data_IF_706804945445
#
_entry.id   IF_706804945445
#
_cell.length_a   1.000
_cell.length_b   1.000
_cell.length_c   1.000
_cell.angle_alpha   90.00
_cell.angle_beta   90.00
_cell.angle_gamma   90.00
#
_symmetry.space_group_name_H-M   'P 1'
#
loop_
_entity.id
_entity.type
_entity.pdbx_description
1 polymer ?
#
# COMPACT_ATOMS: atom_id res chain seq x y z
N UNK A 1 -2.28 0.37 -14.72
CA UNK A 1 -2.27 1.76 -13.48
C UNK A 1 -1.77 0.78 -11.92
N UNK A 2 -2.02 -0.78 -12.03
CA UNK A 2 -1.52 -1.42 -10.86
C UNK A 2 0.22 -1.09 -10.55
N UNK A 3 0.81 -1.18 -11.74
CA UNK A 3 2.32 -1.22 -12.16
C UNK A 3 2.67 -0.14 -11.57
N UNK A 4 2.22 1.39 -11.37
CA UNK A 4 2.68 2.71 -11.35
C UNK A 4 2.56 2.46 -9.52
N UNK A 5 1.57 1.81 -9.14
CA UNK A 5 1.23 2.01 -7.41
C UNK A 5 2.12 1.31 -6.89
N UNK A 6 2.35 -0.20 -8.02
CA UNK A 6 3.56 -1.06 -6.78
C UNK A 6 4.69 -0.47 -6.65
N UNK A 7 4.99 0.37 -8.06
CA UNK A 7 6.66 1.28 -7.93
C UNK A 7 6.76 1.85 -6.92
N UNK A 8 5.73 2.56 -6.35
CA UNK A 8 5.69 4.01 -5.67
C UNK A 8 6.32 3.44 -4.11
N UNK A 9 5.78 2.28 -4.11
CA UNK A 9 6.25 1.22 -2.52
C UNK A 9 7.70 0.59 -2.27
N UNK A 10 8.09 -0.12 -3.86
CA UNK A 10 9.42 -0.23 -4.06
C UNK A 10 10.36 0.85 -3.57
N UNK A 11 10.02 2.36 -4.27
CA UNK A 11 10.75 3.19 -4.52
C UNK A 11 10.84 3.97 -3.00
N UNK A 12 9.87 3.82 -2.17
CA UNK A 12 9.41 4.16 -0.85
C UNK A 12 10.60 3.78 -0.14
N UNK A 13 10.49 2.06 -0.45
CA UNK A 13 11.38 1.55 0.73
C UNK A 13 13.27 1.82 0.42
N UNK A 14 13.45 2.02 -0.85
CA UNK A 14 14.66 2.37 -0.99
C UNK A 14 15.81 3.84 -0.73
N UNK A 15 14.25 4.50 -0.87
CA UNK A 15 14.31 5.75 0.05
C UNK A 15 14.57 6.13 1.22
N UNK A 16 13.57 5.49 1.81
CA UNK A 16 13.24 5.13 2.75
C UNK A 16 14.72 4.86 4.13
N UNK A 17 15.02 3.66 3.84
CA UNK A 17 16.23 2.95 4.67
C UNK A 17 17.72 3.59 4.42
N UNK A 18 18.31 4.83 3.52
CA UNK A 18 19.04 5.51 3.54
C UNK A 18 19.04 6.64 4.59
N UNK A 19 18.06 7.02 4.20
CA UNK A 19 17.44 8.51 4.81
C UNK A 19 17.46 8.18 6.93
N UNK A 20 16.70 7.15 6.92
CA UNK A 20 16.44 6.08 8.35
C UNK A 20 17.92 6.54 9.11
N UNK A 21 18.65 5.46 8.32
CA UNK A 21 20.42 5.38 8.75
C UNK A 21 20.82 6.41 8.44
N UNK A 22 20.74 7.85 8.10
CA UNK A 22 21.54 9.31 8.29
C UNK A 22 20.92 10.12 8.98
N UNK A 23 19.34 9.37 9.69
CA UNK A 23 19.31 10.12 10.61
C UNK A 23 19.56 10.15 11.62
N UNK A 24 19.26 8.68 11.98
CA UNK A 24 19.53 7.82 13.30
C UNK A 24 21.23 8.07 13.57
N UNK A 25 22.25 7.89 12.50
CA UNK A 25 23.95 7.99 13.07
C UNK A 25 24.01 9.96 13.24
N UNK A 26 22.77 10.91 12.88
CA UNK A 26 22.85 12.19 13.09
C UNK A 26 22.89 12.64 14.45
N UNK A 27 23.42 13.10 15.56
CA UNK A 27 22.94 13.41 16.55
C UNK A 27 22.10 14.63 17.15
N UNK A 28 21.73 15.32 15.85
CA UNK A 28 19.86 16.01 15.75
C UNK A 28 19.33 15.33 16.64
N UNK A 29 18.47 16.03 17.65
CA UNK A 29 17.39 15.39 18.44
C UNK A 29 17.34 14.27 19.20
N UNK A 30 18.58 13.43 19.46
CA UNK A 30 19.01 12.48 20.25
C UNK A 30 18.65 11.39 18.95
N UNK A 31 19.31 11.59 18.28
CA UNK A 31 19.61 10.32 17.05
C UNK A 31 18.73 9.48 16.58
N UNK A 32 17.78 8.84 17.28
CA UNK A 32 17.12 7.72 17.20
C UNK A 32 15.63 8.57 17.05
N UNK A 33 15.32 9.33 17.71
CA UNK A 33 13.14 9.77 17.94
C UNK A 33 13.47 10.90 16.87
N UNK A 34 14.38 11.33 15.94
CA UNK A 34 14.61 12.41 14.89
C UNK A 34 13.70 11.98 13.76
N UNK A 35 13.47 10.90 13.59
CA UNK A 35 13.32 10.19 12.28
C UNK A 35 11.71 9.79 12.36
N UNK A 36 11.34 9.56 14.09
CA UNK A 36 9.76 9.44 14.40
C UNK A 36 9.39 10.82 13.87
N UNK A 37 10.22 12.15 14.25
CA UNK A 37 9.40 13.31 13.97
C UNK A 37 9.66 13.79 12.21
N UNK A 38 10.89 13.38 11.77
CA UNK A 38 10.47 13.43 9.97
C UNK A 38 9.90 13.01 9.09
N UNK A 39 9.74 11.47 9.61
CA UNK A 39 8.72 10.97 9.22
C UNK A 39 6.83 10.93 9.58
N UNK A 40 7.08 11.43 10.88
CA UNK A 40 5.26 12.12 10.78
C UNK A 40 4.81 13.14 10.60
N UNK A 41 5.95 14.01 10.27
CA UNK A 41 5.75 15.68 10.10
C UNK A 41 5.47 15.65 8.51
N UNK A 42 6.83 14.65 7.79
CA UNK A 42 6.12 14.48 6.10
C UNK A 42 4.79 13.71 5.80
N UNK A 43 4.43 12.91 7.07
CA UNK A 43 2.89 12.11 6.54
C UNK A 43 2.20 13.11 6.88
N UNK A 44 1.80 13.93 7.93
CA UNK A 44 1.19 14.62 8.09
C UNK A 44 0.94 16.11 6.88
N UNK A 45 2.45 16.59 6.24
CA UNK A 45 2.16 17.21 4.92
C UNK A 45 1.86 16.66 4.16
N UNK A 46 2.07 15.70 3.73
CA UNK A 46 1.59 14.78 2.79
C UNK A 46 -0.33 14.57 2.48
N UNK A 47 -0.59 14.16 3.87
CA UNK A 47 -2.05 13.99 4.44
C UNK A 47 -2.91 15.34 4.00
N UNK A 48 -2.80 16.55 4.00
CA UNK A 48 -3.16 17.59 4.04
C UNK A 48 -2.61 17.91 2.52
N UNK A 49 -1.80 17.54 1.87
CA UNK A 49 -1.74 17.81 0.42
C UNK A 49 -2.93 16.88 -0.20
N UNK A 50 -2.80 15.54 -0.33
CA UNK A 50 -3.89 14.36 -0.85
C UNK A 50 -4.87 15.08 -0.03
N UNK A 51 -5.66 15.37 0.53
CA UNK A 51 -6.67 16.27 0.84
C UNK A 51 -6.89 17.01 0.13
N UNK A 52 -6.57 17.87 -0.14
CA UNK A 52 -7.01 19.45 -0.70
C UNK A 52 -6.74 18.84 -2.74
N UNK A 53 -6.12 17.96 -2.40
CA UNK A 53 -5.70 17.58 -3.70
C UNK A 53 -6.62 16.21 -4.80
N UNK A 54 -7.11 15.37 -3.85
CA UNK A 54 -7.71 14.08 -4.42
C UNK A 54 -8.95 14.18 -3.84
N UNK A 55 -10.12 14.03 -4.84
CA UNK A 55 -11.60 13.98 -4.29
C UNK A 55 -11.89 12.46 -4.92
N UNK A 56 -12.45 12.16 -4.14
CA UNK A 56 -12.96 10.65 -4.15
C UNK A 56 -14.38 10.79 -5.37
N UNK A 57 -15.02 11.89 -5.20
CA UNK A 57 -16.43 11.91 -5.99
C UNK A 57 -15.93 13.16 -7.22
N UNK A 58 -16.41 12.07 -8.50
CA UNK A 58 -15.78 13.27 -9.82
C UNK A 58 -16.95 14.22 -10.07
N UNK A 59 -18.21 13.80 -9.20
CA UNK A 59 -19.49 14.72 -9.21
C UNK A 59 -18.83 16.20 -8.32
N UNK A 60 -17.45 16.62 -7.81
CA UNK A 60 -17.29 17.32 -6.83
C UNK A 60 -16.72 18.43 -7.35
N UNK A 61 -15.89 17.65 -8.68
CA UNK A 61 -14.32 18.17 -9.66
C UNK A 61 -14.89 19.61 -10.41
N UNK A 62 -14.76 20.95 -9.51
CA UNK A 62 -14.95 21.61 -10.75
C UNK A 62 -14.23 22.05 -11.87
N UNK A 63 -13.65 21.19 -12.69
CA UNK A 63 -13.00 20.72 -13.66
C UNK A 63 -13.25 19.76 -14.29
N UNK A 64 -14.01 18.73 -14.12
CA UNK A 64 -14.40 17.78 -14.70
C UNK A 64 -16.04 18.26 -15.79
N UNK A 65 -15.49 18.09 -17.18
CA UNK A 65 -16.84 18.42 -18.31
C UNK A 65 -17.60 17.48 -18.32
N UNK A 66 -18.99 17.90 -18.70
CA UNK A 66 -19.87 17.16 -18.78
C UNK A 66 -20.10 15.96 -19.82
N UNK A 67 -18.92 16.22 -20.77
CA UNK A 67 -18.60 15.24 -21.57
C UNK A 67 -17.44 14.09 -21.34
N UNK A 68 -16.84 13.96 -20.26
CA UNK A 68 -15.77 13.38 -19.47
C UNK A 68 -16.71 12.46 -18.84
N UNK A 69 -17.76 12.77 -17.90
CA UNK A 69 -18.76 12.80 -16.57
C UNK A 69 -19.84 11.85 -17.68
N UNK A 70 -20.21 12.09 -18.62
CA UNK A 70 -20.86 10.57 -19.63
C UNK A 70 -20.46 10.05 -20.34
N UNK A 71 -18.51 9.93 -20.57
CA UNK A 71 -18.21 9.12 -21.13
C UNK A 71 -17.77 8.40 -19.48
N UNK A 72 -17.22 8.26 -19.00
CA UNK A 72 -17.44 7.56 -17.11
C UNK A 72 -18.49 6.53 -16.65
N UNK A 73 -19.45 7.75 -17.10
CA UNK A 73 -21.03 7.03 -16.75
C UNK A 73 -21.68 5.96 -17.44
N UNK A 74 -21.21 6.21 -19.23
CA UNK A 74 -21.82 5.21 -20.08
C UNK A 74 -19.95 4.21 -20.20
N UNK A 75 -18.98 4.14 -19.52
CA UNK A 75 -17.95 2.47 -19.19
C UNK A 75 -17.86 2.38 -17.71
N UNK A 76 -18.38 2.84 -16.95
CA UNK A 76 -18.85 2.62 -15.96
C UNK A 76 -20.19 1.59 -15.86
N UNK A 77 -20.05 0.49 -16.49
CA UNK A 77 -20.97 -0.85 -16.49
C UNK A 77 -22.06 -0.36 -15.42
N UNK A 78 -23.80 -0.91 -15.59
CA UNK A 78 -24.51 -1.19 -14.73
C UNK A 78 -25.12 -1.61 -13.54
N UNK A 79 -23.91 -1.79 -13.15
CA UNK A 79 -23.48 -2.36 -11.75
C UNK A 79 -23.70 -1.55 -10.17
N UNK A 80 -23.83 -0.04 -10.49
CA UNK A 80 -23.88 1.24 -9.79
C UNK A 80 -25.62 1.31 -9.85
N UNK A 81 -26.29 1.21 -10.80
CA UNK A 81 -27.42 1.93 -10.83
C UNK A 81 -28.68 1.56 -10.10
N UNK A 82 -28.19 0.44 -9.18
CA UNK A 82 -29.12 -0.10 -8.13
C UNK A 82 -29.16 0.64 -6.49
N UNK A 83 -29.97 1.92 -6.54
CA UNK A 83 -30.26 2.46 -5.74
C UNK A 83 -30.53 1.83 -4.55
N UNK A 84 -29.91 0.09 -4.41
CA UNK A 84 -30.62 -0.34 -3.02
C UNK A 84 -29.15 -0.78 -2.93
N UNK A 85 -28.62 -0.62 -1.69
CA UNK A 85 -27.28 -1.63 -1.06
C UNK A 85 -27.49 -2.99 -0.83
N UNK A 86 -27.07 -3.53 -2.53
CA UNK A 86 -26.80 -4.76 -2.31
C UNK A 86 -26.23 -5.60 -1.25
N UNK A 87 -26.45 -6.14 -0.47
CA UNK A 87 -25.98 -6.91 1.03
C UNK A 87 -24.66 -7.49 0.25
N UNK A 88 -23.38 -7.57 -0.03
CA UNK A 88 -22.65 -8.03 -0.73
C UNK A 88 -22.85 -9.45 0.00
N UNK A 89 -23.10 -10.44 -0.41
CA UNK A 89 -23.07 -11.78 -0.24
C UNK A 89 -21.84 -12.31 0.61
N UNK A 90 -21.41 -12.14 1.86
CA UNK A 90 -19.92 -12.65 2.31
C UNK A 90 -20.16 -14.20 2.60
N UNK A 91 -21.72 -14.55 3.15
CA UNK A 91 -21.12 -16.42 3.30
C UNK A 91 -21.54 -17.12 1.48
N UNK A 92 -21.74 -16.28 0.12
CA UNK A 92 -21.73 -17.26 -0.88
C UNK A 92 -19.95 -16.73 -1.75
N UNK A 93 -19.30 -15.45 -0.62
CA UNK A 93 -18.33 -15.36 -1.32
C UNK A 93 -17.27 -16.07 -0.50
N UNK A 94 -17.12 -16.09 0.80
CA UNK A 94 -16.52 -17.38 1.70
C UNK A 94 -16.49 -18.61 0.81
N UNK A 95 -17.98 -19.22 0.73
CA UNK A 95 -18.19 -20.03 0.33
C UNK A 95 -17.36 -20.43 -1.23
N UNK A 96 -16.79 -19.96 -1.96
CA UNK A 96 -16.25 -20.43 -2.97
C UNK A 96 -14.96 -20.72 -3.07
N UNK A 97 -15.19 -22.05 -3.96
CA UNK A 97 -13.38 -22.42 -4.09
C UNK A 97 -12.57 -21.23 -4.13
N UNK A 98 -12.60 -20.79 -5.41
CA UNK A 98 -11.62 -19.62 -6.25
C UNK A 98 -11.02 -18.85 -4.81
N UNK A 99 -12.23 -18.12 -3.89
CA UNK A 99 -11.44 -17.30 -2.92
C UNK A 99 -10.45 -18.23 -2.02
N UNK A 100 -10.72 -19.17 -1.40
CA UNK A 100 -10.04 -20.26 -0.57
C UNK A 100 -8.76 -20.54 -1.58
N UNK A 101 -8.59 -20.90 -2.61
CA UNK A 101 -7.46 -20.95 -3.29
C UNK A 101 -6.78 -20.01 -3.73
N UNK A 102 -7.53 -18.87 -3.38
CA UNK A 102 -6.53 -17.40 -3.44
C UNK A 102 -5.88 -17.49 -2.09
N UNK A 103 -6.91 -17.64 -1.55
CA UNK A 103 -6.19 -17.47 0.02
C UNK A 103 -5.41 -18.14 0.50
N UNK A 104 -5.18 -19.50 0.09
CA UNK A 104 -3.81 -20.54 0.59
C UNK A 104 -3.05 -20.18 -0.43
N UNK A 105 -2.90 -19.70 -1.72
CA UNK A 105 -1.75 -18.91 -2.63
C UNK A 105 -1.11 -17.79 -1.80
N UNK A 106 -1.95 -16.82 -1.54
CA UNK A 106 -1.39 -15.53 -0.91
C UNK A 106 -0.83 -16.17 0.48
N UNK A 107 -1.42 -16.73 0.91
CA UNK A 107 -0.65 -16.79 2.68
C UNK A 107 0.50 -17.77 2.21
N UNK A 108 0.74 -19.11 1.23
CA UNK A 108 1.75 -20.11 0.84
C UNK A 108 2.88 -18.79 0.71
N UNK A 109 2.43 -18.01 -1.01
CA UNK A 109 3.34 -17.05 -0.86
C UNK A 109 3.63 -15.82 -0.04
N UNK A 110 3.38 -16.11 1.26
CA UNK A 110 3.96 -14.98 2.60
C UNK A 110 4.17 -15.51 3.25
N UNK A 111 4.09 -16.83 3.88
CA UNK A 111 4.68 -17.33 4.72
C UNK A 111 6.02 -17.86 3.89
N UNK A 112 6.65 -18.21 2.46
CA UNK A 112 7.90 -19.07 1.93
C UNK A 112 8.63 -17.48 1.91
N UNK A 113 8.10 -16.32 1.79
CA UNK A 113 8.68 -15.08 1.62
C UNK A 113 9.00 -14.99 3.41
N UNK A 114 8.42 -15.18 4.42
CA UNK A 114 8.77 -14.56 5.33
C UNK A 114 9.59 -15.34 6.18
N UNK A 115 9.64 -16.83 5.85
CA UNK A 115 10.61 -18.03 6.16
C UNK A 115 11.81 -17.27 5.63
N UNK A 116 12.18 -17.15 4.44
CA UNK A 116 13.42 -16.97 3.60
C UNK A 116 13.31 -15.45 4.10
N UNK A 117 13.12 -14.70 4.40
CA UNK A 117 13.57 -13.00 5.14
C UNK A 117 13.87 -13.74 6.28
N UNK A 118 13.51 -14.20 7.89
CA UNK A 118 13.85 -14.52 8.66
C UNK A 118 14.75 -15.45 8.72
N UNK A 119 15.13 -16.96 8.30
CA UNK A 119 15.59 -17.87 8.38
C UNK A 119 17.10 -17.46 7.94
N UNK A 120 16.91 -16.70 6.53
CA UNK A 120 18.31 -16.16 5.74
C UNK A 120 19.90 -15.82 7.05
N UNK A 121 18.97 -15.08 7.83
CA UNK A 121 20.04 -14.56 8.34
C UNK A 121 20.62 -15.36 9.46
N UNK A 122 19.82 -15.84 9.54
CA UNK A 122 20.05 -17.71 10.91
C UNK A 122 20.79 -18.64 10.11
N UNK A 123 20.83 -18.79 8.66
CA UNK A 123 21.65 -19.41 8.20
C UNK A 123 22.82 -19.19 8.06
N UNK A 124 22.70 -17.79 7.65
CA UNK A 124 24.13 -16.96 7.04
C UNK A 124 25.25 -17.04 8.48
N UNK A 125 24.49 -16.75 9.62
CA UNK A 125 25.50 -16.83 10.59
C UNK A 125 25.66 -18.40 11.08
N UNK A 126 24.57 -18.87 11.61
CA UNK A 126 24.44 -20.64 11.85
C UNK A 126 25.75 -21.44 11.66
N UNK A 127 25.57 -21.82 9.89
CA UNK A 127 25.83 -22.63 8.91
C UNK A 127 27.13 -21.91 8.45
N UNK A 128 27.09 -20.93 7.64
CA UNK A 128 28.27 -20.18 7.27
C UNK A 128 29.50 -19.37 7.91
N UNK A 129 29.09 -19.45 9.34
CA UNK A 129 30.11 -18.24 10.04
C UNK A 129 30.29 -17.46 9.53
N UNK A 130 29.41 -16.27 8.96
CA UNK A 130 29.54 -15.18 8.28
C UNK A 130 29.52 -14.07 9.33
N UNK A 131 30.47 -12.97 9.73
CA UNK A 131 30.19 -12.01 10.30
C UNK A 131 28.99 -11.07 9.83
N UNK A 132 28.17 -10.97 10.29
CA UNK A 132 26.98 -9.80 9.66
C UNK A 132 26.74 -9.30 11.12
#
# INVERSE_FOLDING_TARGET
>A
MLSFNMIGTSMGTVVTLPLTALLCGSQLFGGWPSVFYFFGTLGVVWFLAWTAFVYEWPEMHPRVSRKELHYIQRFRGSSCNTKEPRLVPWRRLLSSRSVWALGVTMFCGNWGFYLLLIDLPNYLRGILHFPI
#
